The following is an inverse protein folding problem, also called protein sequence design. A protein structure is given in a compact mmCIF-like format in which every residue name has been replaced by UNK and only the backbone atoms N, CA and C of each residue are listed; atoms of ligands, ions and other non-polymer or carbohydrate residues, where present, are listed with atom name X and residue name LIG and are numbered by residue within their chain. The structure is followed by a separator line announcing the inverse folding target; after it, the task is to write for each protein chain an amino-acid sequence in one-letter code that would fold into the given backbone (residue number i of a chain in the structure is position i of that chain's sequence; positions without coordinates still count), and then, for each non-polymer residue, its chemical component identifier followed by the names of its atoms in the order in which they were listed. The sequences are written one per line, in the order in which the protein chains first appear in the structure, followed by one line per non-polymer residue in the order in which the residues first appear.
data_IF_357071346446
#
_entry.id   IF_357071346446
#
_cell.length_a   1.000
_cell.length_b   1.000
_cell.length_c   1.000
_cell.angle_alpha   90.00
_cell.angle_beta   90.00
_cell.angle_gamma   90.00
#
_symmetry.space_group_name_H-M   'P 1'
#
loop_
_entity.id
_entity.type
_entity.pdbx_description
1 polymer ?
#
# COMPACT_ATOMS: atom_id res chain seq x y z
N UNK A 1 -20.83 -9.22 -1.60
CA UNK A 1 -19.56 -8.24 -1.96
C UNK A 1 -18.14 -8.16 -1.47
N UNK A 2 -17.34 -7.61 -2.21
CA UNK A 2 -16.03 -8.17 -2.03
C UNK A 2 -15.15 -6.74 -1.35
N UNK A 3 -14.38 -6.74 0.00
CA UNK A 3 -14.20 -5.67 1.10
C UNK A 3 -12.92 -5.42 0.25
N UNK A 4 -13.14 -4.34 0.36
CA UNK A 4 -11.90 -3.22 -0.28
C UNK A 4 -11.38 -2.42 0.88
N UNK A 5 -9.99 -2.37 1.30
CA UNK A 5 -9.52 -1.45 2.30
C UNK A 5 -8.68 -0.48 1.52
N UNK A 6 -8.19 0.71 1.56
CA UNK A 6 -7.89 1.70 0.52
C UNK A 6 -7.36 2.70 1.11
N UNK A 7 -5.95 2.27 1.74
CA UNK A 7 -5.29 3.47 2.12
C UNK A 7 -4.28 3.99 1.54
N UNK A 8 -4.70 5.89 1.54
CA UNK A 8 -4.62 6.25 0.41
C UNK A 8 -3.72 7.66 1.26
N UNK A 9 -3.52 8.82 0.40
CA UNK A 9 -3.15 10.26 1.01
C UNK A 9 -3.65 10.97 -1.03
N UNK A 10 -4.33 11.78 -0.35
CA UNK A 10 -5.10 12.76 -0.81
C UNK A 10 -4.00 13.46 -1.88
N UNK A 11 -2.85 14.11 -1.47
CA UNK A 11 -1.53 14.75 -2.13
C UNK A 11 -1.48 13.54 -3.16
N UNK A 12 -1.82 12.77 -3.22
CA UNK A 12 -0.81 11.54 -4.36
C UNK A 12 -1.54 11.42 -5.14
N UNK A 13 -1.34 11.97 -6.54
CA UNK A 13 -2.10 11.73 -7.93
C UNK A 13 -2.42 10.32 -8.40
N UNK A 14 -1.47 9.47 -8.11
CA UNK A 14 -1.88 7.70 -8.13
C UNK A 14 -2.57 7.47 -7.11
N UNK A 15 -2.67 8.03 -5.99
CA UNK A 15 -4.40 7.56 -5.02
C UNK A 15 -5.69 7.95 -5.34
N UNK A 16 -5.39 9.08 -6.20
CA UNK A 16 -6.65 9.74 -6.84
C UNK A 16 -7.06 9.21 -8.16
N UNK A 17 -6.05 8.65 -8.73
CA UNK A 17 -6.71 7.65 -10.16
C UNK A 17 -7.15 6.13 -9.63
N UNK A 18 -6.10 5.86 -8.90
CA UNK A 18 -6.90 4.41 -8.59
C UNK A 18 -8.11 4.93 -7.97
N UNK A 19 -8.50 5.36 -7.09
CA UNK A 19 -10.12 6.25 -6.19
C UNK A 19 -10.81 6.03 -7.54
N UNK A 20 -10.15 6.91 -8.80
CA UNK A 20 -11.42 7.33 -9.66
C UNK A 20 -11.67 5.97 -10.42
N UNK A 21 -11.26 4.78 -10.61
CA UNK A 21 -11.02 3.86 -11.31
C UNK A 21 -11.88 2.97 -10.69
N UNK A 22 -11.78 2.33 -9.08
CA UNK A 22 -12.43 1.46 -8.35
C UNK A 22 -13.87 2.45 -8.38
N UNK A 23 -14.03 3.58 -8.15
CA UNK A 23 -15.52 4.50 -8.55
C UNK A 23 -16.10 3.38 -9.69
N UNK A 24 -15.62 4.28 -11.07
CA UNK A 24 -15.92 3.82 -12.48
C UNK A 24 -15.95 2.66 -12.32
N UNK A 25 -15.73 1.69 -11.02
CA UNK A 25 -15.90 0.05 -11.84
C UNK A 25 -17.23 -0.25 -10.48
N UNK A 26 -17.65 0.29 -9.74
CA UNK A 26 -19.10 0.39 -9.18
C UNK A 26 -18.76 -0.63 -7.49
N UNK A 27 -16.81 -0.51 -7.38
CA UNK A 27 -16.62 -1.12 -6.01
C UNK A 27 -16.91 -0.01 -5.16
N UNK A 28 -17.10 -0.67 -4.02
CA UNK A 28 -17.23 0.11 -2.50
C UNK A 28 -16.49 -0.07 -1.92
N UNK A 29 -15.32 0.88 -1.30
CA UNK A 29 -14.26 0.48 -0.57
C UNK A 29 -14.00 1.52 0.98
N UNK A 30 -13.48 1.34 1.67
CA UNK A 30 -13.47 1.87 2.98
C UNK A 30 -11.98 3.16 2.47
N UNK A 31 -12.32 4.17 2.44
CA UNK A 31 -10.65 5.01 2.61
C UNK A 31 -10.27 5.83 3.67
N UNK A 32 -9.12 4.82 4.32
CA UNK A 32 -8.65 5.37 4.93
C UNK A 32 -7.11 6.50 5.08
N UNK A 33 -6.64 7.96 5.47
CA UNK A 33 -5.84 7.97 5.45
C UNK A 33 -4.18 7.59 5.76
N UNK A 34 -3.29 7.23 4.71
CA UNK A 34 -2.31 6.80 5.62
C UNK A 34 -1.58 6.80 6.34
N UNK A 35 -1.31 8.37 5.90
CA UNK A 35 -0.28 9.26 6.89
C UNK A 35 -1.36 9.20 8.47
N UNK A 36 -2.35 9.35 8.76
CA UNK A 36 -3.50 9.85 9.62
C UNK A 36 -3.11 8.65 11.00
N UNK A 37 -3.62 7.51 9.45
CA UNK A 37 -3.71 5.86 9.99
C UNK A 37 -3.10 5.33 9.47
N UNK A 38 -1.67 4.86 9.77
CA UNK A 38 -1.04 3.62 8.79
C UNK A 38 -1.45 2.09 8.81
N UNK A 39 -1.57 1.49 8.18
CA UNK A 39 -2.19 0.57 7.93
C UNK A 39 -1.93 -0.53 9.55
N UNK A 40 -2.37 -1.69 9.58
CA UNK A 40 -2.64 -2.49 11.02
C UNK A 40 -0.98 -3.26 10.54
N UNK A 41 -0.58 -3.79 11.93
CA UNK A 41 0.44 -4.42 11.66
C UNK A 41 -0.10 -5.67 10.55
N UNK A 42 -1.09 -5.99 11.13
CA UNK A 42 -1.30 -7.59 10.12
C UNK A 42 -1.43 -7.03 8.71
N UNK A 43 -1.92 -6.10 8.13
CA UNK A 43 -1.72 -5.95 6.82
C UNK A 43 -0.18 -5.33 6.30
N UNK A 44 0.75 -4.84 7.14
CA UNK A 44 2.07 -4.92 6.85
C UNK A 44 2.58 -6.24 6.83
N UNK A 45 2.29 -6.94 7.53
CA UNK A 45 2.78 -8.73 7.81
C UNK A 45 2.78 -9.16 6.46
N UNK A 46 1.03 -9.10 5.73
CA UNK A 46 0.63 -9.77 4.60
C UNK A 46 1.84 -9.04 3.33
N UNK A 47 1.72 -7.82 3.72
CA UNK A 47 2.75 -6.79 2.33
C UNK A 47 4.02 -7.57 2.47
N UNK A 48 4.50 -8.42 3.85
CA UNK A 48 5.82 -8.13 3.99
C UNK A 48 6.15 -10.16 3.61
N UNK A 49 5.15 -10.56 3.48
CA UNK A 49 5.43 -12.12 2.78
C UNK A 49 4.60 -11.86 1.32
N UNK A 50 4.06 -11.16 0.54
CA UNK A 50 4.08 -11.06 -0.52
C UNK A 50 4.94 -10.39 -1.39
N UNK A 51 5.84 -9.51 -0.95
CA UNK A 51 6.93 -9.15 -1.47
C UNK A 51 8.00 -9.27 -0.65
N UNK A 52 8.64 -10.84 -0.21
CA UNK A 52 8.76 -11.06 0.79
C UNK A 52 10.48 -11.21 -0.02
N UNK A 53 10.69 -11.48 -1.27
CA UNK A 53 11.72 -11.04 -2.16
C UNK A 53 12.57 -9.71 -2.45
N UNK A 54 11.67 -9.05 -2.10
CA UNK A 54 11.70 -7.05 -2.82
C UNK A 54 11.28 -6.65 -1.54
N UNK A 55 10.85 -6.35 -0.71
CA UNK A 55 11.02 -5.88 0.29
C UNK A 55 10.17 -4.20 0.61
N UNK A 56 11.83 -3.72 -0.54
CA UNK A 56 11.85 -2.41 -0.94
C UNK A 56 10.45 -2.13 -1.68
N UNK A 57 9.86 -2.60 -2.17
CA UNK A 57 8.17 -2.50 -2.94
C UNK A 57 7.37 -2.22 -1.62
N UNK A 58 7.27 -2.26 -0.51
CA UNK A 58 6.81 -1.48 0.11
C UNK A 58 6.86 -0.35 0.67
N UNK A 59 7.97 0.34 0.45
CA UNK A 59 8.00 1.73 0.86
C UNK A 59 7.75 2.76 -0.62
N UNK A 60 7.77 3.92 -0.04
CA UNK A 60 7.62 4.87 -1.28
C UNK A 60 8.63 5.75 -1.36
N UNK A 61 9.88 4.56 -2.47
CA UNK A 61 10.96 5.15 -2.41
C UNK A 61 11.38 6.63 -3.56
N UNK A 62 10.37 6.85 -3.81
CA UNK A 62 10.42 8.07 -4.35
C UNK A 62 9.99 9.30 -3.68
N UNK A 63 9.73 9.36 -2.67
CA UNK A 63 9.35 9.82 -1.42
C UNK A 63 10.22 10.46 -0.65
N UNK A 64 10.72 11.85 -0.54
CA UNK A 64 11.94 12.79 0.50
C UNK A 64 12.18 11.74 2.25
N UNK A 65 11.09 11.73 2.98
CA UNK A 65 11.11 10.92 3.98
C UNK A 65 11.88 9.32 3.70
N UNK A 66 11.68 8.65 2.55
CA UNK A 66 12.03 7.43 2.30
C UNK A 66 13.74 7.54 2.06
N UNK A 67 13.99 8.98 1.56
CA UNK A 67 15.44 9.52 0.74
C UNK A 67 16.12 9.88 2.26
N UNK A 68 15.64 10.46 3.44
CA UNK A 68 16.00 11.47 4.06
C UNK A 68 16.65 9.88 4.52
N UNK A 69 16.13 8.97 5.14
CA UNK A 69 16.27 7.60 6.30
C UNK A 69 17.81 7.10 5.24
N UNK A 70 18.04 6.98 4.05
CA UNK A 70 19.41 6.63 3.45
C UNK A 70 19.78 5.53 3.81
N UNK A 71 18.89 4.30 4.34
CA UNK A 71 19.16 3.06 4.49
C UNK A 71 18.88 1.85 3.67
N UNK A 72 19.92 0.90 4.12
CA UNK A 72 19.44 -0.05 2.82
C UNK A 72 18.57 -1.04 3.75
N UNK A 73 17.17 -1.30 2.72
CA UNK A 73 15.74 -1.96 3.59
C UNK A 73 16.34 -3.19 3.77
N UNK A 74 17.28 -4.40 2.45
CA UNK A 74 17.63 -5.51 2.59
C UNK A 74 18.58 -6.12 3.81
N UNK A 75 18.86 -5.01 4.44
CA UNK A 75 19.22 -5.36 5.37
C UNK A 75 18.81 -5.50 6.75
N UNK A 76 17.79 -4.91 6.38
CA UNK A 76 16.77 -4.63 8.34
C UNK A 76 15.80 -5.82 8.18
N UNK A 77 15.67 -6.60 9.85
CA UNK A 77 14.68 -7.32 10.14
C UNK A 77 12.94 -7.14 9.46
N UNK A 78 12.33 -7.87 9.55
CA UNK A 78 11.00 -7.45 9.11
C UNK A 78 10.34 -6.69 10.22
N UNK A 79 10.75 -6.73 11.65
CA UNK A 79 10.54 -6.02 12.74
C UNK A 79 10.85 -4.60 12.37
N UNK A 80 11.80 -4.44 12.26
CA UNK A 80 12.86 -2.79 11.67
C UNK A 80 12.00 -2.06 10.80
N UNK A 81 11.40 -3.18 9.91
CA UNK A 81 10.59 -2.59 8.33
C UNK A 81 9.38 -2.33 8.81
N UNK A 82 8.94 -2.93 10.06
CA UNK A 82 7.36 -2.76 10.41
C UNK A 82 7.67 -1.50 10.90
N UNK A 83 8.57 -1.32 12.11
CA UNK A 83 8.64 -0.16 12.76
C UNK A 83 8.93 1.13 12.25
N UNK A 84 9.13 1.00 10.97
CA UNK A 84 9.89 1.94 10.46
C UNK A 84 8.47 2.37 9.52
N UNK A 85 7.86 1.73 8.86
CA UNK A 85 6.51 1.94 8.38
C UNK A 85 5.44 2.15 9.33
N UNK A 86 5.19 1.96 10.57
CA UNK A 86 4.14 2.41 11.28
C UNK A 86 5.04 3.95 12.18
N UNK A 87 6.01 4.06 12.08
CA UNK A 87 6.12 5.58 12.05
C UNK A 87 5.81 6.48 11.60
N UNK A 88 5.98 6.15 10.46
CA UNK A 88 5.85 7.69 9.17
C UNK A 88 4.60 6.99 7.84
N UNK A 89 3.84 7.26 7.83
CA UNK A 89 3.06 6.86 7.11
C UNK A 89 3.50 6.95 5.27
N UNK A 90 4.44 8.45 5.23
CA UNK A 90 4.65 8.34 4.46
C UNK A 90 6.19 7.80 3.83
N UNK A 91 6.41 6.68 4.19
CA UNK A 91 7.51 5.93 4.09
C UNK A 91 6.66 4.50 3.10
N UNK A 92 5.44 4.85 3.34
CA UNK A 92 4.56 3.62 2.79
C UNK A 92 4.28 3.68 1.00
N UNK A 93 4.24 2.97 0.29
CA UNK A 93 4.24 2.81 -0.94
C UNK A 93 2.20 2.84 -0.89
N UNK A 94 2.12 4.41 -1.60
CA UNK A 94 0.59 4.33 -1.98
C UNK A 94 0.12 4.36 -3.33
N UNK A 95 -1.16 4.20 -3.49
CA UNK A 95 -2.08 3.59 -2.65
C UNK A 95 -2.17 1.58 -2.16
N UNK A 96 -2.30 2.12 -0.95
CA UNK A 96 -1.90 0.18 -0.11
C UNK A 96 -3.42 -0.35 -0.38
N UNK A 97 -3.63 -1.07 -0.87
CA UNK A 97 -4.85 -1.59 -1.37
C UNK A 97 -5.08 -2.97 -0.44
N UNK A 98 -6.24 -3.34 0.29
CA UNK A 98 -6.40 -4.83 0.58
C UNK A 98 -7.51 -5.00 0.52
N UNK A 99 -7.41 -6.51 -0.56
CA UNK A 99 -8.49 -6.99 -1.01
C UNK A 99 -8.58 -8.14 -0.55
N UNK A 100 -10.13 -8.43 0.32
CA UNK A 100 -11.03 -9.27 0.97
C UNK A 100 -10.00 -9.69 2.24
N UNK A 101 -9.22 -8.41 2.85
CA UNK A 101 -8.37 -9.28 3.59
C UNK A 101 -7.42 -9.76 3.71
N UNK A 102 -7.15 -10.68 2.14
CA UNK A 102 -6.37 -12.02 1.80
C UNK A 102 -4.67 -10.86 1.12
N UNK A 103 -5.10 -10.17 0.30
CA UNK A 103 -3.86 -9.48 -0.61
C UNK A 103 -3.96 -8.51 -0.42
N UNK A 104 -2.54 -7.52 -0.45
CA UNK A 104 -2.21 -6.03 -0.80
C UNK A 104 -1.90 -6.06 -2.27
N UNK A 105 -2.05 -5.50 -2.67
CA UNK A 105 -2.08 -4.32 -4.08
C UNK A 105 -1.59 -3.22 -3.57
N UNK A 106 0.09 -3.19 -3.97
CA UNK A 106 0.58 -1.84 -4.33
C UNK A 106 0.43 -0.73 -5.46
N UNK A 107 0.34 0.31 -5.07
CA UNK A 107 0.37 1.36 -6.05
C UNK A 107 -0.65 0.82 -6.79
N UNK A 108 -0.49 1.51 -8.01
CA UNK A 108 -2.08 1.55 -8.97
C UNK A 108 -1.53 1.30 -10.38
N UNK A 109 -2.11 0.43 -10.67
CA UNK A 109 -1.83 0.09 -12.35
C UNK A 109 -3.31 -0.60 -13.05
N UNK A 110 -3.56 0.14 -14.22
CA UNK A 110 -4.72 -0.61 -14.18
C UNK A 110 -5.36 -2.41 -14.66
N UNK A 111 -4.10 -2.56 -15.42
CA UNK A 111 -4.54 -3.81 -15.92
C UNK A 111 -4.00 -4.61 -14.55
N UNK A 112 -3.19 -4.53 -13.70
CA UNK A 112 -3.19 -5.33 -12.03
C UNK A 112 -4.18 -5.40 -11.08
N UNK A 113 -4.97 -4.09 -11.38
CA UNK A 113 -6.36 -3.96 -10.34
C UNK A 113 -7.20 -4.53 -10.90
N UNK A 114 -7.68 -4.73 -12.65
CA UNK A 114 -8.71 -5.52 -13.36
C UNK A 114 -8.13 -7.36 -13.08
N UNK A 115 -7.45 -7.51 -13.11
CA UNK A 115 -6.62 -9.16 -12.83
C UNK A 115 -6.75 -9.56 -11.45
N UNK A 116 -6.64 -8.53 -10.31
CA UNK A 116 -6.36 -8.79 -9.45
C UNK A 116 -7.88 -8.81 -8.48
N UNK A 117 -8.53 -7.71 -8.97
CA UNK A 117 -10.13 -7.77 -8.14
C UNK A 117 -11.03 -7.71 -8.93
N UNK A 118 -11.23 -7.80 -10.40
CA UNK A 118 -12.47 -7.92 -11.31
C UNK A 118 -12.34 -9.37 -11.35
N UNK A 119 -10.99 -10.58 -11.55
CA UNK A 119 -10.76 -11.44 -12.33
C UNK A 119 -11.91 -12.35 -11.95
N UNK A 120 -13.06 -13.21 -12.73
CA UNK A 120 -13.83 -14.09 -12.36
C UNK A 120 -12.98 -15.66 -12.70
#
# INVERSE_FOLDING_TARGET
MKKIIFYSYLKCSTCRKAAKWLKSKDFEFQLIDIVKEPPLVNYINLALEQYSDDKKKIFNTRGKAFKTLNLNINCLSSEEIIQLLLSDGKLIKRPFLIYERKKVILGFNEIEYAKQIIQV
#
